data_IF_124981140634
#
_entry.id   IF_124981140634
#
_cell.length_a   1.000
_cell.length_b   1.000
_cell.length_c   1.000
_cell.angle_alpha   90.00
_cell.angle_beta   90.00
_cell.angle_gamma   90.00
#
_symmetry.space_group_name_H-M   'P 1'
#
loop_
_entity.id
_entity.type
_entity.pdbx_description
1 polymer ?
#
# COMPACT_ATOMS: atom_id res chain seq x y z
N UNK A 1 0.67 32.69 33.94
CA UNK A 1 1.98 33.30 33.78
C UNK A 1 2.95 32.30 32.52
N UNK A 2 2.60 33.45 31.58
CA UNK A 2 3.26 33.17 30.22
C UNK A 2 4.57 33.06 30.46
N UNK A 3 5.07 31.79 29.94
CA UNK A 3 6.59 31.69 29.76
C UNK A 3 6.76 32.05 28.09
N UNK A 4 7.43 32.92 27.45
CA UNK A 4 7.65 33.17 26.78
C UNK A 4 8.99 32.56 26.04
N UNK A 5 8.46 31.51 25.02
CA UNK A 5 8.92 30.69 24.54
C UNK A 5 10.08 31.60 23.41
N UNK A 6 11.25 31.40 23.19
CA UNK A 6 12.27 32.78 22.56
C UNK A 6 11.97 31.99 20.72
N UNK A 7 11.32 31.07 20.36
CA UNK A 7 11.49 30.84 19.30
C UNK A 7 9.69 30.06 18.96
N UNK A 8 8.98 30.93 17.82
CA UNK A 8 8.24 30.88 17.22
C UNK A 8 8.61 29.97 15.87
N UNK A 9 8.73 28.40 15.79
CA UNK A 9 9.17 28.09 14.69
C UNK A 9 7.89 28.75 13.74
N UNK A 10 7.91 29.51 12.85
CA UNK A 10 7.12 30.32 12.73
C UNK A 10 7.14 29.50 11.19
N UNK A 11 7.87 28.29 10.28
CA UNK A 11 7.38 27.52 9.31
C UNK A 11 8.96 26.70 9.62
N UNK A 12 8.30 25.31 9.38
CA UNK A 12 9.01 24.05 9.27
C UNK A 12 9.12 23.26 8.06
N UNK A 13 9.84 22.91 7.43
CA UNK A 13 9.97 22.46 6.31
C UNK A 13 10.26 21.42 6.32
N UNK A 14 9.97 20.18 5.36
CA UNK A 14 9.93 18.88 5.57
C UNK A 14 10.30 18.77 3.97
N UNK A 15 11.41 17.42 3.74
CA UNK A 15 11.56 17.08 2.39
C UNK A 15 11.60 15.60 2.14
N UNK A 16 11.09 14.88 1.23
CA UNK A 16 11.50 13.64 1.09
C UNK A 16 12.64 12.84 1.86
N UNK A 17 13.09 12.31 2.06
CA UNK A 17 13.76 11.77 3.32
C UNK A 17 14.34 10.15 2.69
N UNK A 18 15.69 10.55 2.41
CA UNK A 18 16.43 8.90 1.99
C UNK A 18 17.37 9.06 3.27
N UNK A 19 17.94 7.94 3.61
CA UNK A 19 18.87 7.34 4.77
C UNK A 19 19.25 5.93 4.64
N UNK A 20 20.72 6.08 4.30
CA UNK A 20 21.33 4.37 4.10
C UNK A 20 20.79 3.62 4.86
N UNK A 21 21.10 4.38 6.29
CA UNK A 21 21.03 3.24 7.24
C UNK A 21 19.37 2.94 8.00
N UNK A 22 18.51 3.28 7.26
CA UNK A 22 17.04 3.00 7.43
C UNK A 22 16.47 2.15 6.34
N UNK A 23 17.31 2.13 5.40
CA UNK A 23 16.57 1.57 4.17
C UNK A 23 16.47 0.09 3.93
N UNK A 24 17.34 -0.75 5.23
CA UNK A 24 16.67 -2.23 5.40
C UNK A 24 15.14 -1.96 5.89
N UNK A 25 14.77 -1.13 6.87
CA UNK A 25 13.76 -1.23 7.27
C UNK A 25 12.48 -0.12 6.59
N UNK A 26 13.02 0.47 5.87
CA UNK A 26 11.84 1.15 4.96
C UNK A 26 11.69 -0.29 3.76
N UNK A 27 12.60 -0.64 3.89
CA UNK A 27 12.32 -1.87 2.59
C UNK A 27 10.69 -2.70 3.11
N UNK A 28 11.57 -2.93 4.28
CA UNK A 28 10.44 -3.91 4.79
C UNK A 28 9.21 -3.94 5.75
N UNK A 29 9.38 -2.37 6.18
CA UNK A 29 7.91 -1.44 6.41
C UNK A 29 7.19 -1.27 5.08
N UNK A 30 7.52 -1.18 3.79
CA UNK A 30 6.69 -0.67 2.78
C UNK A 30 6.05 -2.61 2.50
N UNK A 31 6.87 -3.27 2.10
CA UNK A 31 7.04 -4.87 2.23
C UNK A 31 5.18 -5.01 2.79
N UNK A 32 5.25 -4.82 4.04
CA UNK A 32 4.60 -5.53 4.96
C UNK A 32 3.26 -5.02 4.71
N UNK A 33 2.86 -3.24 4.46
CA UNK A 33 1.83 -2.56 4.28
C UNK A 33 1.53 -2.90 3.41
N UNK A 34 2.26 -3.19 2.20
CA UNK A 34 1.55 -3.40 0.54
C UNK A 34 1.05 -5.00 0.27
N UNK A 35 1.70 -6.35 0.99
CA UNK A 35 1.19 -7.40 1.33
C UNK A 35 0.17 -7.66 2.34
N UNK A 36 0.09 -6.83 3.12
CA UNK A 36 -1.23 -6.59 4.19
C UNK A 36 -2.36 -6.70 3.44
N UNK A 37 -2.42 -5.60 2.73
CA UNK A 37 -3.75 -5.72 1.54
C UNK A 37 -3.89 -6.34 0.49
N UNK A 38 -3.37 -7.41 0.30
CA UNK A 38 -2.90 -8.42 -0.42
C UNK A 38 -3.63 -9.75 0.50
N UNK A 39 -3.07 -9.43 1.58
CA UNK A 39 -3.86 -10.78 3.04
C UNK A 39 -5.19 -10.12 3.11
N UNK A 40 -5.62 -9.40 3.28
CA UNK A 40 -6.90 -8.75 3.75
C UNK A 40 -7.76 -9.27 2.21
N UNK A 41 -7.22 -8.85 0.43
CA UNK A 41 -7.94 -9.47 -0.14
C UNK A 41 -8.38 -10.53 -0.68
N UNK A 42 -7.41 -11.61 -0.21
CA UNK A 42 -7.13 -12.81 0.05
C UNK A 42 -8.00 -13.51 0.86
N UNK A 43 -8.47 -12.68 2.35
CA UNK A 43 -9.26 -13.35 2.94
C UNK A 43 -10.62 -12.83 2.62
N UNK A 44 -10.77 -11.85 1.96
CA UNK A 44 -12.31 -11.39 1.60
C UNK A 44 -12.98 -12.26 0.42
N UNK A 45 -11.66 -12.50 -0.09
CA UNK A 45 -12.42 -13.68 -1.36
C UNK A 45 -12.46 -15.08 -0.52
N UNK A 46 -11.94 -15.40 0.00
CA UNK A 46 -12.11 -16.78 1.06
C UNK A 46 -13.38 -16.40 1.54
N UNK A 47 -13.90 -15.47 2.30
CA UNK A 47 -15.00 -15.31 2.77
C UNK A 47 -16.05 -14.55 2.03
N UNK A 48 -15.91 -14.20 1.10
CA UNK A 48 -17.21 -13.65 0.40
C UNK A 48 -18.23 -14.35 0.43
N UNK A 49 -18.56 -15.24 0.83
CA UNK A 49 -19.77 -16.25 0.54
C UNK A 49 -20.13 -15.86 1.93
N UNK A 50 -19.69 -15.20 3.41
CA UNK A 50 -20.34 -15.29 4.53
C UNK A 50 -20.79 -13.75 5.07
N UNK A 51 -20.33 -13.01 3.99
CA UNK A 51 -20.67 -11.45 3.75
C UNK A 51 -21.87 -11.38 3.79
N UNK A 52 -23.23 -10.63 4.50
CA UNK A 52 -24.45 -11.10 3.85
C UNK A 52 -24.50 -9.86 4.14
N UNK A 53 -26.11 -9.30 3.31
CA UNK A 53 -26.27 -8.19 2.59
C UNK A 53 -26.42 -7.59 4.19
N UNK A 54 -26.18 -7.59 4.92
CA UNK A 54 -26.78 -6.74 6.29
C UNK A 54 -25.14 -6.19 7.03
N UNK A 55 -24.40 -6.66 6.21
CA UNK A 55 -22.88 -6.53 7.21
C UNK A 55 -22.45 -5.01 5.71
N UNK A 56 -22.88 -4.83 4.80
CA UNK A 56 -23.06 -3.69 3.75
C UNK A 56 -23.67 -2.62 4.75
N UNK A 57 -24.53 -2.40 5.04
CA UNK A 57 -25.42 -1.70 5.72
C UNK A 57 -24.99 -0.77 6.85
N UNK A 58 -25.56 0.40 7.20
CA UNK A 58 -24.85 1.43 8.36
C UNK A 58 -23.03 1.46 8.35
N UNK A 59 -22.39 1.77 7.10
CA UNK A 59 -20.87 1.84 6.76
C UNK A 59 -21.21 3.30 6.99
N UNK A 60 -19.97 3.82 8.29
CA UNK A 60 -19.68 5.05 8.93
C UNK A 60 -19.60 6.02 7.04
N UNK A 61 -19.90 7.16 7.08
CA UNK A 61 -19.99 7.86 5.68
C UNK A 61 -18.73 7.96 5.41
N UNK A 62 -17.33 7.80 5.54
CA UNK A 62 -16.09 7.17 5.17
C UNK A 62 -16.51 6.29 4.14
N UNK A 63 -17.02 5.27 4.58
CA UNK A 63 -16.67 3.85 3.56
C UNK A 63 -17.77 3.65 2.55
N UNK A 64 -18.87 4.82 2.92
CA UNK A 64 -20.31 4.04 2.10
C UNK A 64 -19.93 4.35 0.28
N UNK A 65 -18.86 5.32 -0.11
CA UNK A 65 -18.87 4.82 -1.82
C UNK A 65 -18.03 3.99 -2.40
N UNK A 66 -17.27 3.20 -1.06
CA UNK A 66 -16.04 2.02 -1.56
C UNK A 66 -17.20 0.73 -1.59
N UNK A 67 -18.39 0.66 -0.71
CA UNK A 67 -19.13 -0.35 -0.19
C UNK A 67 -19.65 -0.84 -1.04
N UNK A 68 -20.59 -0.17 -2.72
CA UNK A 68 -21.22 -0.84 -3.84
C UNK A 68 -20.04 -1.50 -4.74
N UNK A 69 -18.89 -0.77 -4.67
CA UNK A 69 -17.87 -1.40 -5.35
C UNK A 69 -17.49 -2.36 -5.28
N UNK A 70 -16.60 -2.55 -4.16
CA UNK A 70 -16.39 -4.17 -3.20
C UNK A 70 -17.79 -4.90 -3.28
N UNK A 71 -18.76 -4.68 -3.05
CA UNK A 71 -20.17 -5.24 -3.45
C UNK A 71 -20.36 -6.05 -4.77
N UNK A 72 -19.73 -5.20 -5.63
CA UNK A 72 -20.12 -5.56 -7.11
C UNK A 72 -18.82 -6.89 -7.76
N UNK A 73 -17.31 -6.38 -7.19
CA UNK A 73 -16.40 -7.17 -7.26
C UNK A 73 -16.60 -8.68 -6.61
N UNK A 74 -17.03 -8.57 -5.49
CA UNK A 74 -17.38 -9.82 -5.14
C UNK A 74 -18.28 -10.76 -5.33
N UNK A 75 -19.53 -10.02 -5.76
CA UNK A 75 -20.67 -10.30 -6.88
C UNK A 75 -19.77 -11.33 -8.01
N UNK A 76 -19.19 -10.32 -8.60
CA UNK A 76 -18.48 -10.76 -10.48
C UNK A 76 -17.23 -12.20 -9.85
N UNK A 77 -17.08 -12.10 -8.56
CA UNK A 77 -15.69 -13.14 -8.36
C UNK A 77 -17.26 -14.69 -8.21
N UNK A 78 -17.77 -14.36 -7.39
CA UNK A 78 -18.86 -15.29 -6.76
C UNK A 78 -18.81 -15.62 -7.92
N UNK A 79 -19.76 -14.90 -9.13
CA UNK A 79 -20.29 -15.43 -10.52
C UNK A 79 -19.23 -16.27 -11.46
N UNK A 80 -17.97 -15.50 -11.52
CA UNK A 80 -17.05 -16.36 -12.33
C UNK A 80 -16.46 -17.72 -11.27
N UNK A 81 -16.58 -17.55 -10.10
CA UNK A 81 -16.18 -19.20 -9.48
C UNK A 81 -17.35 -19.83 -9.73
N UNK A 82 -18.80 -19.82 -9.69
CA UNK A 82 -19.79 -20.80 -9.89
C UNK A 82 -19.60 -21.18 -11.59
N UNK A 83 -19.34 -20.63 -12.82
CA UNK A 83 -19.19 -20.73 -13.61
C UNK A 83 -18.24 -21.65 -13.83
N UNK A 84 -16.99 -21.20 -13.22
CA UNK A 84 -15.79 -22.40 -13.59
C UNK A 84 -16.06 -23.65 -12.76
N UNK A 85 -16.34 -23.50 -11.60
CA UNK A 85 -16.60 -25.08 -11.21
C UNK A 85 -17.75 -26.17 -11.34
N UNK A 86 -19.08 -25.05 -12.64
CA UNK A 86 -19.71 -26.03 -13.42
C UNK A 86 -18.91 -26.58 -14.39
N UNK A 87 -17.57 -25.95 -14.96
CA UNK A 87 -16.66 -26.44 -16.41
C UNK A 87 -15.53 -27.04 -15.56
N UNK A 88 -14.97 -27.06 -14.71
CA UNK A 88 -14.23 -27.87 -14.46
C UNK A 88 -14.17 -29.68 -14.11
N UNK A 89 -13.12 -30.18 -14.90
CA UNK A 89 -12.82 -31.70 -14.38
C UNK A 89 -13.01 -32.07 -12.89
N UNK A 90 -13.36 -33.49 -12.78
CA UNK A 90 -14.29 -33.91 -11.32
C UNK A 90 -12.71 -34.17 -10.95
N UNK A 91 -11.69 -34.47 -11.41
CA UNK A 91 -10.43 -34.47 -10.46
C UNK A 91 -9.40 -33.12 -10.90
N UNK A 92 -10.28 -31.69 -11.04
CA UNK A 92 -8.95 -31.00 -10.48
C UNK A 92 -9.10 -30.59 -9.17
N UNK A 93 -8.13 -30.60 -8.57
CA UNK A 93 -7.23 -30.06 -7.73
C UNK A 93 -7.65 -28.60 -6.68
N UNK A 94 -7.70 -28.40 -7.62
CA UNK A 94 -7.12 -26.41 -7.99
C UNK A 94 -8.82 -25.52 -7.15
N UNK A 95 -9.35 -26.00 -5.81
CA UNK A 95 -9.70 -25.50 -4.79
C UNK A 95 -10.12 -23.87 -5.02
N UNK A 96 -11.48 -22.95 -4.99
CA UNK A 96 -11.59 -21.89 -5.11
C UNK A 96 -10.50 -21.40 -3.77
N UNK A 97 -10.16 -22.01 -2.56
CA UNK A 97 -9.55 -21.40 -1.60
C UNK A 97 -7.77 -21.56 -1.99
N UNK A 98 -7.73 -22.44 -3.18
CA UNK A 98 -6.23 -22.84 -3.51
C UNK A 98 -5.70 -21.49 -4.37
N UNK A 99 -6.65 -21.22 -5.08
CA UNK A 99 -6.47 -20.06 -6.28
C UNK A 99 -6.38 -18.39 -4.83
N UNK A 100 -7.00 -18.47 -4.19
CA UNK A 100 -6.89 -16.94 -3.58
C UNK A 100 -5.67 -16.82 -2.35
N UNK A 101 -5.04 -18.06 -1.91
CA UNK A 101 -3.75 -18.49 -1.54
C UNK A 101 -2.44 -18.43 -1.90
N UNK A 102 -2.69 -18.84 -3.35
CA UNK A 102 -1.79 -19.62 -4.15
C UNK A 102 0.02 -18.56 -3.96
N UNK A 103 -0.25 -17.40 -4.53
CA UNK A 103 0.62 -16.06 -4.46
C UNK A 103 1.07 -15.83 -2.86
N UNK A 104 -0.05 -16.16 -2.16
CA UNK A 104 0.83 -16.27 -0.56
C UNK A 104 1.22 -17.44 -0.04
N UNK A 105 0.99 -18.39 -0.62
CA UNK A 105 1.82 -20.12 -0.17
C UNK A 105 3.26 -20.01 -1.41
N UNK A 106 2.75 -19.74 -2.08
CA UNK A 106 4.25 -19.14 -2.96
C UNK A 106 5.44 -18.60 -2.55
N UNK A 107 5.00 -17.23 -2.20
CA UNK A 107 5.55 -16.55 -1.25
C UNK A 107 6.55 -16.66 -0.16
N UNK A 108 6.20 -17.54 1.04
CA UNK A 108 6.59 -18.36 1.84
C UNK A 108 8.06 -19.59 1.71
N UNK A 109 7.53 -20.31 0.26
CA UNK A 109 7.96 -21.37 -0.11
C UNK A 109 9.10 -20.83 -0.83
N UNK A 110 9.07 -19.56 -2.15
CA UNK A 110 10.39 -19.53 -2.68
C UNK A 110 10.32 -17.48 -2.22
N UNK A 111 10.68 -17.30 -1.37
CA UNK A 111 10.91 -15.93 -1.45
C UNK A 111 11.75 -15.02 -2.11
N UNK A 112 12.82 -15.57 -2.63
CA UNK A 112 13.89 -14.97 -3.16
C UNK A 112 13.87 -14.97 -5.58
N UNK A 113 12.96 -15.80 -5.41
CA UNK A 113 12.65 -15.83 -6.94
C UNK A 113 11.69 -15.17 -7.93
N UNK A 114 10.29 -14.44 -6.62
CA UNK A 114 9.14 -14.14 -6.99
C UNK A 114 9.59 -12.36 -6.47
N UNK A 115 10.52 -11.91 -7.85
CA UNK A 115 10.82 -10.79 -8.47
C UNK A 115 9.38 -9.71 -8.63
N UNK A 116 9.36 -8.68 -8.22
CA UNK A 116 8.65 -7.55 -8.23
C UNK A 116 6.65 -7.97 -8.95
N UNK A 117 6.74 -9.28 -8.59
CA UNK A 117 4.82 -9.07 -9.57
C UNK A 117 4.54 -10.58 -8.20
N UNK A 118 3.79 -9.75 -6.92
CA UNK A 118 3.63 -10.18 -6.15
C UNK A 118 1.84 -10.15 -6.44
N UNK A 119 1.03 -11.15 -6.67
CA UNK A 119 -0.30 -11.62 -6.84
C UNK A 119 -1.35 -10.58 -6.56
N UNK A 120 -1.62 -10.51 -7.80
CA UNK A 120 -3.17 -10.12 -8.28
C UNK A 120 -3.99 -10.89 -7.67
N UNK A 121 -4.40 -10.48 -6.47
CA UNK A 121 -5.72 -11.47 -6.02
C UNK A 121 -6.92 -11.31 -7.13
N UNK A 122 -7.80 -12.11 -6.97
CA UNK A 122 -8.97 -12.10 -8.26
C UNK A 122 -9.83 -10.80 -7.61
N UNK A 123 -10.11 -10.39 -6.40
CA UNK A 123 -10.85 -9.03 -6.26
C UNK A 123 -9.86 -8.02 -6.77
N UNK A 124 -9.59 -8.09 -8.30
CA UNK A 124 -8.75 -6.67 -8.81
C UNK A 124 -9.16 -5.45 -7.86
N UNK A 125 -8.23 -5.14 -7.64
CA UNK A 125 -8.44 -3.45 -6.44
C UNK A 125 -8.80 -3.10 -8.23
N UNK A 126 -9.61 -2.08 -8.29
CA UNK A 126 -10.31 -1.50 -9.34
C UNK A 126 -9.16 -1.00 -9.83
N UNK A 127 -8.57 -1.43 -11.13
CA UNK A 127 -7.50 -0.95 -11.50
C UNK A 127 -7.17 0.42 -11.94
N UNK A 128 -8.01 1.25 -11.50
CA UNK A 128 -8.52 2.62 -11.42
C UNK A 128 -8.32 3.56 -9.49
N UNK A 129 -8.09 2.29 -8.48
CA UNK A 129 -8.77 2.93 -7.48
C UNK A 129 -7.09 1.88 -5.87
N UNK A 130 -6.69 2.61 -6.09
CA UNK A 130 -5.44 2.24 -4.97
C UNK A 130 -5.51 2.93 -3.70
N UNK A 131 -6.63 3.66 -3.31
CA UNK A 131 -7.05 4.53 -1.94
C UNK A 131 -6.81 3.43 -1.02
N UNK A 132 -6.44 3.77 0.10
CA UNK A 132 -6.41 3.29 1.42
C UNK A 132 -7.78 2.80 1.86
N UNK A 133 -8.63 3.66 1.30
CA UNK A 133 -10.05 3.75 1.36
C UNK A 133 -10.37 2.76 1.67
N UNK A 134 -10.02 2.21 0.05
CA UNK A 134 -10.75 0.71 -0.35
C UNK A 134 -9.93 -0.33 0.30
N UNK A 135 -8.68 -0.30 0.97
CA UNK A 135 -8.14 -1.34 1.47
C UNK A 135 -9.03 -1.02 3.66
N UNK A 136 -9.20 0.13 3.93
CA UNK A 136 -10.39 0.71 5.43
C UNK A 136 -11.57 -0.45 5.43
N UNK A 137 -12.25 -0.17 3.88
CA UNK A 137 -13.58 -0.51 3.58
C UNK A 137 -13.53 -2.39 3.48
N UNK A 138 -12.71 -2.70 2.96
CA UNK A 138 -12.56 -4.55 3.06
C UNK A 138 -12.43 -4.62 4.20
N UNK A 139 -10.85 -4.13 5.00
CA UNK A 139 -11.04 -4.34 6.98
C UNK A 139 -12.01 -4.10 7.51
N UNK A 140 -13.12 -3.15 7.18
CA UNK A 140 -14.58 -3.05 7.94
C UNK A 140 -15.31 -4.12 7.66
N UNK A 141 -15.43 -4.67 6.78
CA UNK A 141 -15.90 -5.91 6.31
C UNK A 141 -15.68 -7.41 6.28
N UNK A 142 -14.21 -7.44 6.59
CA UNK A 142 -13.58 -9.06 7.34
C UNK A 142 -14.25 -7.80 8.88
N UNK A 143 -13.98 -7.38 9.55
CA UNK A 143 -14.45 -7.42 10.95
C UNK A 143 -15.43 -7.24 11.76
N UNK A 144 -16.82 -7.38 10.51
CA UNK A 144 -17.60 -7.71 10.45
C UNK A 144 -17.53 -8.99 10.47
N UNK A 145 -17.47 -9.78 9.78
CA UNK A 145 -17.26 -11.05 9.16
C UNK A 145 -16.98 -11.90 10.90
N UNK A 146 -15.73 -11.04 11.29
CA UNK A 146 -15.05 -11.67 12.41
C UNK A 146 -15.99 -11.85 13.50
N UNK A 147 -16.52 -10.73 13.53
CA UNK A 147 -17.51 -10.70 15.03
C UNK A 147 -18.63 -11.78 14.68
N UNK A 148 -18.54 -11.82 13.03
CA UNK A 148 -20.59 -12.95 13.13
C UNK A 148 -20.13 -14.38 13.26
N UNK A 149 -18.57 -14.42 12.27
CA UNK A 149 -18.28 -16.05 12.62
C UNK A 149 -16.64 -16.18 12.41
N UNK A 150 -16.31 -15.91 13.94
CA UNK A 150 -14.97 -15.72 14.10
C UNK A 150 -14.27 -17.28 13.89
N UNK A 151 -15.01 -18.61 13.53
CA UNK A 151 -14.50 -19.48 13.25
C UNK A 151 -13.76 -19.66 12.26
N UNK A 152 -14.58 -19.64 11.01
CA UNK A 152 -14.70 -19.09 9.73
C UNK A 152 -13.26 -18.28 9.40
N UNK A 153 -13.36 -17.52 10.07
CA UNK A 153 -12.67 -16.44 10.18
C UNK A 153 -10.71 -16.71 10.23
N UNK A 154 -10.90 -17.09 11.85
CA UNK A 154 -10.09 -18.01 11.99
C UNK A 154 -9.24 -19.08 11.15
N UNK A 155 -10.06 -19.82 10.69
CA UNK A 155 -9.38 -21.15 9.94
C UNK A 155 -8.96 -20.44 8.25
N UNK A 156 -9.96 -19.26 8.06
CA UNK A 156 -8.74 -18.49 6.60
C UNK A 156 -7.67 -17.65 6.87
N UNK A 157 -7.44 -17.15 7.95
CA UNK A 157 -6.44 -16.87 8.48
C UNK A 157 -5.39 -18.26 8.78
N UNK A 158 -5.45 -19.35 9.36
CA UNK A 158 -4.96 -20.57 9.66
C UNK A 158 -4.19 -20.91 8.25
N UNK A 159 -5.64 -20.80 7.17
CA UNK A 159 -4.79 -21.28 5.89
C UNK A 159 -4.06 -20.74 5.36
N UNK A 160 -4.01 -19.33 5.27
CA UNK A 160 -2.58 -18.20 5.16
C UNK A 160 -1.62 -18.19 5.82
N UNK A 161 -1.96 -18.27 7.09
CA UNK A 161 -0.84 -18.48 7.95
C UNK A 161 -0.93 -19.70 9.09
N UNK A 162 -0.07 -20.75 9.20
CA UNK A 162 -0.16 -21.91 9.37
C UNK A 162 0.02 -21.60 11.46
N UNK A 163 -0.53 -22.20 12.12
CA UNK A 163 -0.40 -22.01 13.48
C UNK A 163 -0.66 -20.37 14.25
N UNK A 164 -1.23 -19.41 13.26
CA UNK A 164 -1.73 -18.12 13.48
C UNK A 164 -2.62 -17.92 14.72
N UNK A 165 -3.70 -19.05 14.80
CA UNK A 165 -4.99 -19.28 15.35
C UNK A 165 -4.15 -19.75 17.09
N UNK A 166 -2.97 -20.17 17.57
CA UNK A 166 -2.99 -21.28 18.22
C UNK A 166 -2.09 -19.98 19.43
N UNK A 167 -1.32 -18.76 18.87
CA UNK A 167 -0.92 -17.77 19.51
C UNK A 167 -1.58 -16.65 19.40
N UNK A 168 -2.64 -16.09 18.24
CA UNK A 168 -2.78 -15.03 18.05
C UNK A 168 -4.39 -14.98 18.21
N UNK A 169 -5.39 -14.08 18.45
CA UNK A 169 -6.74 -13.43 18.17
C UNK A 169 -7.01 -13.09 16.46
N UNK A 170 -8.10 -13.52 16.22
CA UNK A 170 -8.42 -13.20 14.28
C UNK A 170 -8.26 -11.51 14.85
N UNK A 171 -8.42 -10.80 16.07
CA UNK A 171 -8.50 -9.25 15.89
C UNK A 171 -6.58 -8.61 15.71
N UNK A 172 -5.95 -9.76 16.21
CA UNK A 172 -4.54 -9.52 15.99
C UNK A 172 -4.33 -9.06 14.13
N UNK A 173 -4.73 -9.45 13.29
CA UNK A 173 -4.61 -10.13 11.95
C UNK A 173 -4.63 -8.62 11.54
N UNK A 174 -5.58 -7.88 12.05
CA UNK A 174 -5.70 -6.15 11.34
C UNK A 174 -4.56 -5.73 12.08
N UNK A 175 -3.99 -5.72 12.68
CA UNK A 175 -2.57 -5.22 13.25
C UNK A 175 -1.21 -5.67 12.63
N UNK A 176 -1.32 -6.63 11.57
CA UNK A 176 -0.21 -7.53 10.97
C UNK A 176 -0.09 -6.29 10.24
N UNK A 177 0.13 -4.92 10.55
CA UNK A 177 0.63 -3.84 9.44
C UNK A 177 1.19 -2.70 9.79
N UNK A 178 1.52 -1.76 9.32
CA UNK A 178 1.81 -0.20 9.58
C UNK A 178 1.06 0.79 9.44
N UNK A 179 0.68 1.70 9.49
CA UNK A 179 -0.26 2.52 9.06
C UNK A 179 0.70 3.29 7.63
N UNK A 180 0.33 3.82 6.64
CA UNK A 180 1.22 4.25 5.40
C UNK A 180 2.08 5.40 5.67
N UNK A 181 1.74 5.88 6.71
CA UNK A 181 2.90 7.56 7.20
C UNK A 181 3.76 6.68 8.25
N UNK A 182 3.22 5.90 8.84
CA UNK A 182 4.46 5.05 9.87
C UNK A 182 5.82 5.15 9.53
N UNK A 183 7.20 5.66 10.46
CA UNK A 183 8.05 5.31 10.17
C UNK A 183 8.79 4.35 11.59
N UNK A 184 8.61 3.09 11.62
CA UNK A 184 8.81 1.80 12.32
C UNK A 184 10.54 1.93 12.65
N UNK A 185 10.55 1.15 13.99
CA UNK A 185 12.18 1.27 14.16
C UNK A 185 12.46 -0.59 13.75
N UNK A 186 13.84 -0.17 14.12
CA UNK A 186 13.89 -2.16 13.24
C UNK A 186 13.43 -3.17 13.96
N UNK A 187 12.95 -2.96 15.25
CA UNK A 187 12.47 -3.55 15.95
C UNK A 187 11.16 -4.75 15.58
N UNK A 188 10.46 -3.13 15.82
CA UNK A 188 9.04 -3.41 15.14
C UNK A 188 8.82 -4.11 14.06
N UNK A 189 9.47 -3.63 13.27
CA UNK A 189 10.13 -4.30 11.57
C UNK A 189 9.86 -5.94 11.62
N UNK A 190 10.47 -6.33 12.61
CA UNK A 190 11.44 -7.57 12.91
C UNK A 190 10.41 -8.52 13.42
N UNK A 191 9.71 -7.68 14.29
CA UNK A 191 8.73 -8.36 14.95
C UNK A 191 7.55 -8.46 14.36
N UNK A 192 6.98 -7.82 12.94
CA UNK A 192 6.54 -7.89 12.33
C UNK A 192 6.75 -9.21 11.04
N UNK A 193 7.80 -9.07 11.21
CA UNK A 193 8.46 -10.30 9.93
C UNK A 193 8.59 -11.63 10.66
N UNK A 194 8.50 -11.34 12.01
CA UNK A 194 8.79 -12.60 12.94
C UNK A 194 7.11 -13.24 12.95
N UNK A 195 6.19 -12.85 13.12
CA UNK A 195 4.77 -13.08 13.25
C UNK A 195 4.21 -13.57 11.73
N UNK A 196 5.28 -12.85 10.60
CA UNK A 196 4.95 -13.25 9.45
C UNK A 196 5.23 -14.76 8.56
N UNK A 197 6.78 -14.87 9.86
CA UNK A 197 6.95 -15.89 9.46
C UNK A 197 8.60 -15.67 8.32
N UNK A 198 8.81 -14.55 7.78
CA UNK A 198 9.72 -13.93 6.94
C UNK A 198 10.66 -13.34 7.90
N UNK A 199 11.64 -13.69 8.92
CA UNK A 199 12.97 -13.29 9.67
C UNK A 199 13.57 -13.74 8.97
N UNK A 200 13.95 -14.90 7.95
CA UNK A 200 15.12 -15.24 7.38
C UNK A 200 15.07 -14.63 6.23
N UNK A 201 14.56 -13.49 5.70
CA UNK A 201 14.31 -12.82 4.50
C UNK A 201 15.61 -11.46 5.24
N UNK A 202 15.13 -10.89 6.54
CA UNK A 202 15.73 -9.73 6.75
C UNK A 202 16.88 -9.34 6.01
N UNK A 203 17.94 -9.86 5.58
CA UNK A 203 18.99 -9.61 4.83
C UNK A 203 19.13 -9.20 3.63
N UNK A 204 17.88 -9.50 2.77
CA UNK A 204 17.46 -10.02 1.60
C UNK A 204 18.22 -8.39 1.03
N UNK A 205 17.46 -6.88 1.55
CA UNK A 205 17.44 -5.41 0.87
C UNK A 205 19.00 -5.27 0.76
N UNK A 206 20.10 -5.95 1.23
CA UNK A 206 21.02 -5.90 1.33
C UNK A 206 21.81 -6.45 -0.29
N UNK A 207 20.89 -6.96 -0.51
CA UNK A 207 22.14 -7.73 -1.84
C UNK A 207 21.68 -6.11 -2.84
N UNK A 208 22.74 -6.58 -3.62
CA UNK A 208 22.78 -5.85 -5.07
C UNK A 208 22.57 -6.70 -5.75
N UNK A 209 21.34 -5.56 -7.05
CA UNK A 209 20.71 -6.36 -8.02
C UNK A 209 21.48 -5.93 -8.84
N UNK A 210 21.52 -6.71 -9.86
CA UNK A 210 22.17 -6.55 -11.51
C UNK A 210 20.97 -6.12 -12.58
N UNK A 211 20.91 -5.64 -13.34
CA UNK A 211 19.95 -5.30 -14.08
C UNK A 211 19.56 -7.06 -14.95
N UNK A 212 18.50 -6.74 -15.51
CA UNK A 212 17.78 -8.50 -15.85
C UNK A 212 18.18 -8.45 -17.16
N UNK A 213 18.44 -7.17 -17.98
CA UNK A 213 18.61 -7.08 -19.37
C UNK A 213 19.74 -6.32 -19.57
N UNK A 214 20.23 -6.57 -20.77
CA UNK A 214 21.85 -5.56 -20.93
C UNK A 214 21.24 -5.00 -22.11
N UNK A 215 21.00 -3.46 -21.87
CA UNK A 215 20.58 -2.67 -23.05
C UNK A 215 21.21 -2.79 -24.28
N UNK A 216 20.47 -3.45 -25.49
CA UNK A 216 21.07 -3.81 -26.43
C UNK A 216 22.13 -2.70 -27.35
N UNK A 217 23.32 -2.87 -27.62
CA UNK A 217 24.56 -2.29 -27.80
C UNK A 217 25.27 -1.85 -26.92
N UNK A 218 24.85 -2.12 -25.51
CA UNK A 218 25.88 -1.47 -24.22
C UNK A 218 26.97 -2.49 -24.11
N UNK A 219 27.77 -1.99 -24.35
CA UNK A 219 29.70 -2.64 -24.01
C UNK A 219 30.01 -2.48 -22.89
N UNK A 220 29.79 -1.47 -21.70
CA UNK A 220 30.20 -1.47 -20.48
C UNK A 220 30.12 -1.84 -19.11
N UNK A 221 30.21 -1.62 -17.92
CA UNK A 221 30.41 -1.94 -16.88
C UNK A 221 29.10 -2.74 -16.88
N UNK A 222 28.62 -3.59 -16.32
CA UNK A 222 27.35 -4.35 -15.32
C UNK A 222 27.33 -3.41 -14.23
N UNK A 223 26.10 -2.84 -14.53
CA UNK A 223 25.77 -2.03 -13.50
C UNK A 223 24.94 -2.57 -12.65
N UNK A 224 24.97 -2.92 -11.39
CA UNK A 224 24.95 -3.30 -10.22
C UNK A 224 24.10 -1.73 -9.37
N UNK A 225 23.20 -2.03 -9.26
CA UNK A 225 22.18 -1.35 -8.06
C UNK A 225 21.73 -1.76 -6.77
N UNK A 226 21.24 -0.96 -5.60
CA UNK A 226 20.81 -0.90 -4.40
C UNK A 226 19.33 -0.28 -4.84
N UNK A 227 18.58 -0.82 -4.10
CA UNK A 227 16.69 -0.18 -3.58
C UNK A 227 17.08 0.97 -3.47
N UNK A 228 16.60 2.35 -3.67
CA UNK A 228 16.64 3.58 -2.61
C UNK A 228 15.22 3.71 -2.98
N UNK A 229 15.02 3.58 -1.46
CA UNK A 229 13.44 3.57 -0.91
C UNK A 229 13.16 4.75 -0.04
N UNK A 230 12.46 5.64 -0.08
CA UNK A 230 12.62 7.20 0.08
C UNK A 230 11.15 7.01 1.37
N UNK A 231 11.44 7.94 2.68
CA UNK A 231 9.99 8.49 3.14
C UNK A 231 9.82 9.91 2.61
N UNK A 232 7.75 9.72 2.92
CA UNK A 232 7.21 11.12 2.72
C UNK A 232 7.84 11.98 3.32
N UNK A 233 7.90 13.33 2.58
CA UNK A 233 8.29 14.52 4.26
C UNK A 233 6.82 14.91 4.49
N UNK A 234 5.50 13.66 4.36
CA UNK A 234 4.13 13.57 5.59
C UNK A 234 4.74 12.75 6.33
N UNK A 235 5.46 11.60 6.15
CA UNK A 235 5.88 10.69 7.27
C UNK A 235 6.94 11.13 8.40
N UNK A 236 7.97 12.18 7.65
CA UNK A 236 9.07 12.60 8.19
C UNK A 236 8.06 13.24 9.52
N UNK A 237 7.67 14.82 9.18
CA UNK A 237 6.82 15.41 9.72
C UNK A 237 5.66 14.80 10.63
N UNK A 238 5.24 13.89 10.52
CA UNK A 238 4.38 12.55 11.88
C UNK A 238 5.31 12.80 12.53
N UNK A 239 6.51 12.08 12.40
CA UNK A 239 7.91 11.49 13.05
C UNK A 239 8.09 12.21 14.32
N UNK A 240 8.31 13.49 13.64
CA UNK A 240 9.22 14.90 14.29
C UNK A 240 7.88 15.28 15.01
N UNK A 241 6.40 15.55 14.76
CA UNK A 241 5.67 16.12 15.59
C UNK A 241 5.39 15.19 16.98
N UNK A 242 5.47 13.86 16.75
CA UNK A 242 5.45 12.79 17.42
C UNK A 242 6.56 12.60 18.99
N UNK A 243 7.23 13.12 18.59
CA UNK A 243 8.64 13.16 19.46
C UNK A 243 8.71 14.39 20.04
N UNK A 244 8.18 15.56 19.38
CA UNK A 244 8.35 16.86 20.11
C UNK A 244 6.92 16.66 21.11
N UNK A 245 7.35 17.71 22.80
CA UNK A 245 6.25 18.11 23.35
C UNK A 245 4.83 18.64 23.23
N UNK A 246 3.75 18.56 24.00
CA UNK A 246 2.52 19.27 23.06
C UNK A 246 2.59 20.78 23.52
N UNK A 247 3.35 21.15 24.39
CA UNK A 247 3.44 22.35 24.46
C UNK A 247 4.32 23.21 23.42
N UNK A 248 5.30 22.36 22.72
CA UNK A 248 6.25 22.84 21.43
C UNK A 248 5.13 22.61 20.16
N UNK A 249 4.75 21.91 19.99
CA UNK A 249 4.03 21.58 19.08
C UNK A 249 2.91 22.72 18.69
N UNK A 250 2.17 23.20 19.88
CA UNK A 250 1.29 24.33 19.86
C UNK A 250 1.96 25.54 19.70
N UNK A 251 3.02 25.67 19.09
CA UNK A 251 4.13 26.68 19.21
C UNK A 251 4.40 26.83 17.36
N UNK A 252 3.72 25.59 16.62
CA UNK A 252 4.10 25.37 15.50
C UNK A 252 2.75 26.17 14.55
N UNK A 253 2.66 27.05 13.99
CA UNK A 253 1.60 27.57 13.01
C UNK A 253 1.65 27.25 11.68
N UNK A 254 3.21 26.55 10.81
CA UNK A 254 3.27 26.35 9.72
C UNK A 254 4.09 24.80 9.14
N UNK A 255 3.57 24.57 8.55
CA UNK A 255 4.41 23.10 8.00
C UNK A 255 4.37 23.39 6.14
N UNK A 256 5.50 23.23 6.05
CA UNK A 256 5.50 23.07 4.61
C UNK A 256 6.31 21.74 4.01
N UNK A 257 5.22 20.77 3.39
CA UNK A 257 6.02 19.11 3.10
C UNK A 257 6.20 18.94 1.37
N UNK A 258 7.39 19.36 1.35
CA UNK A 258 7.54 18.71 -0.09
C UNK A 258 7.86 17.13 -0.40
N UNK A 259 7.08 16.64 -0.97
CA UNK A 259 6.87 15.51 -1.56
C UNK A 259 7.59 15.62 -2.60
N UNK A 260 9.09 15.77 -3.25
CA UNK A 260 10.31 16.11 -4.27
C UNK A 260 10.66 14.62 -4.84
N UNK A 261 10.29 13.45 -4.22
CA UNK A 261 10.81 11.90 -4.94
C UNK A 261 9.70 11.10 -4.44
N UNK A 262 9.38 10.00 -5.51
CA UNK A 262 8.72 8.86 -5.37
C UNK A 262 8.85 8.38 -3.66
N UNK A 263 8.14 7.88 -2.28
CA UNK A 263 8.11 7.35 -1.31
C UNK A 263 7.75 6.25 -0.83
N UNK A 264 7.91 5.26 -0.01
CA UNK A 264 7.12 3.98 0.18
C UNK A 264 5.79 4.62 0.66
N UNK A 265 5.08 3.56 0.30
CA UNK A 265 3.65 4.03 0.15
C UNK A 265 2.90 4.84 -0.46
N UNK A 266 1.34 4.74 -0.95
CA UNK A 266 1.13 5.38 -1.88
C UNK A 266 0.99 7.15 -0.88
N UNK A 267 2.28 7.92 -0.62
CA UNK A 267 2.54 9.25 -0.20
C UNK A 267 1.31 9.90 -0.38
N UNK A 268 0.11 10.14 -1.45
CA UNK A 268 -0.33 10.84 -1.71
C UNK A 268 -1.61 10.60 -0.45
N UNK A 269 -1.68 9.19 0.09
CA UNK A 269 -2.51 9.34 1.54
C UNK A 269 -1.60 9.81 2.48
N UNK A 270 -0.26 10.14 3.00
CA UNK A 270 0.18 10.18 4.29
C UNK A 270 -0.20 11.58 4.66
N UNK A 271 -0.89 12.78 4.33
CA UNK A 271 -1.26 13.83 4.67
C UNK A 271 -2.72 13.35 6.14
N UNK A 272 -3.66 12.53 5.85
CA UNK A 272 -3.94 11.88 6.90
C UNK A 272 -3.92 11.41 8.07
N UNK A 273 -2.17 11.26 8.22
CA UNK A 273 -1.69 10.67 9.10
C UNK A 273 -1.56 11.99 10.07
N UNK A 274 -1.79 13.30 9.47
CA UNK A 274 -1.52 14.66 10.21
C UNK A 274 -3.00 14.93 10.76
N UNK A 275 -3.64 14.52 10.44
CA UNK A 275 -5.40 14.67 11.33
C UNK A 275 -5.20 14.60 12.75
N UNK A 276 -4.75 13.89 13.78
CA UNK A 276 -4.26 14.28 15.00
C UNK A 276 -3.67 15.69 15.20
N UNK A 277 -2.84 16.19 14.75
CA UNK A 277 -2.63 17.09 14.79
C UNK A 277 -3.11 18.25 14.18
N UNK A 278 -3.98 18.37 13.20
CA UNK A 278 -4.99 19.57 12.84
C UNK A 278 -5.67 19.66 13.50
N UNK A 279 -6.10 18.31 14.48
CA UNK A 279 -7.08 18.99 15.65
C UNK A 279 -6.83 19.26 16.86
N UNK A 280 -5.33 18.76 17.32
CA UNK A 280 -4.79 19.69 18.39
C UNK A 280 -4.14 21.02 18.22
N UNK A 281 -3.82 21.39 17.04
CA UNK A 281 -3.40 22.64 16.71
C UNK A 281 -4.60 23.66 15.56
N UNK A 282 -5.28 24.38 16.42
CA UNK A 282 -6.26 24.39 15.69
C UNK A 282 -5.58 25.87 13.94
N UNK A 283 -4.51 25.98 14.69
CA UNK A 283 -4.13 27.23 13.78
C UNK A 283 -2.86 26.57 12.47
N UNK A 284 -2.91 25.61 12.71
CA UNK A 284 -1.71 24.69 11.88
C UNK A 284 -2.21 24.80 10.44
N UNK A 285 -1.22 25.85 9.45
CA UNK A 285 -1.53 25.62 8.08
C UNK A 285 -0.48 24.30 7.40
N UNK A 286 -1.21 23.57 6.83
CA UNK A 286 -0.06 22.60 5.97
C UNK A 286 0.15 23.08 4.28
N UNK A 287 1.10 23.22 3.70
CA UNK A 287 1.54 23.08 2.27
C UNK A 287 2.12 21.94 2.40
N UNK A 288 0.97 21.09 1.48
CA UNK A 288 1.51 19.95 0.79
C UNK A 288 1.56 20.12 -0.76
N UNK A 289 3.07 20.19 -0.80
CA UNK A 289 3.63 20.52 -2.70
C UNK A 289 4.52 19.13 -2.60
N UNK A 290 3.75 18.34 -4.02
CA UNK A 290 4.07 17.35 -4.60
C UNK A 290 4.66 17.45 -5.86
N UNK A 291 5.52 16.82 -6.08
CA UNK A 291 6.35 16.88 -7.65
C UNK A 291 6.00 16.02 -8.48
N UNK A 292 5.37 16.30 -9.10
CA UNK A 292 4.01 15.74 -10.84
C UNK A 292 5.12 14.45 -11.28
N UNK A 293 6.55 15.36 -11.85
CA UNK A 293 7.26 14.53 -12.89
C UNK A 293 8.46 13.43 -11.83
N UNK A 294 8.27 13.78 -10.16
CA UNK A 294 9.28 12.43 -9.60
C UNK A 294 7.51 11.70 -8.60
N UNK A 295 6.33 12.09 -8.35
CA UNK A 295 5.72 11.56 -7.55
C UNK A 295 4.52 10.86 -8.15
N UNK A 296 3.93 11.25 -9.02
CA UNK A 296 2.92 10.93 -9.75
C UNK A 296 3.64 9.93 -11.41
N UNK A 297 3.78 10.37 -12.09
CA UNK A 297 4.12 10.04 -13.37
C UNK A 297 5.41 8.84 -13.45
N UNK A 298 5.76 8.79 -12.10
CA UNK A 298 6.79 7.69 -12.52
C UNK A 298 6.01 5.98 -12.16
N UNK A 299 4.75 6.41 -11.05
CA UNK A 299 3.96 5.78 -10.71
C UNK A 299 2.66 5.33 -11.90
N UNK A 300 2.84 5.80 -12.96
CA UNK A 300 1.99 5.96 -14.24
C UNK A 300 2.21 4.94 -15.26
N UNK A 301 3.25 4.41 -15.06
CA UNK A 301 4.53 3.40 -15.98
C UNK A 301 4.36 2.38 -15.52
N UNK A 302 3.47 1.69 -14.74
CA UNK A 302 3.96 0.55 -13.98
C UNK A 302 3.71 -0.90 -14.79
N UNK A 303 4.64 -1.87 -14.43
CA UNK A 303 4.95 -3.07 -14.86
C UNK A 303 6.05 -3.47 -16.31
N UNK A 304 5.83 -2.23 -17.30
CA UNK A 304 6.42 -2.43 -18.59
C UNK A 304 7.57 -2.04 -18.50
N UNK A 305 7.74 -1.03 -18.04
CA UNK A 305 9.47 0.19 -19.13
C UNK A 305 10.68 -0.15 -17.94
N UNK A 306 10.54 -1.14 -16.91
CA UNK A 306 11.95 -1.58 -16.51
C UNK A 306 12.34 -3.01 -16.87
N UNK A 307 12.00 -3.41 -18.28
CA UNK A 307 11.75 -4.54 -18.28
C UNK A 307 11.93 -4.35 -20.40
N UNK A 308 11.84 -3.00 -20.22
CA UNK A 308 11.45 -2.89 -22.33
C UNK A 308 12.64 -1.57 -22.55
N UNK A 309 13.87 -1.62 -21.78
CA UNK A 309 14.84 -0.58 -22.18
C UNK A 309 15.39 -1.65 -23.37
N UNK A 310 14.69 -1.95 -24.68
CA UNK A 310 15.13 -2.82 -25.33
C UNK A 310 15.02 -2.19 -26.73
N UNK A 311 15.29 -1.48 -27.43
CA UNK A 311 15.59 -0.91 -28.55
C UNK A 311 15.30 -2.42 -29.60
N UNK A 312 14.64 -2.95 -29.86
CA UNK A 312 14.43 -4.02 -30.61
C UNK A 312 13.57 -3.55 -32.03
N UNK A 313 15.28 -2.84 -32.55
CA UNK A 313 15.61 -3.03 -34.26
C UNK A 313 15.45 -4.27 -34.96
N UNK A 314 14.20 -4.99 -35.27
CA UNK A 314 14.18 -5.71 -36.19
C UNK A 314 13.04 -7.01 -35.95
N UNK A 315 11.73 -6.36 -35.25
CA UNK A 315 10.59 -7.45 -36.02
C UNK A 315 9.32 -5.74 -36.49
N UNK A 316 8.81 -6.14 -37.61
CA UNK A 316 8.04 -5.90 -38.52
C UNK A 316 6.55 -6.11 -37.76
N UNK A 317 6.09 -5.40 -36.94
CA UNK A 317 5.29 -5.48 -35.91
C UNK A 317 4.10 -4.96 -35.94
N UNK A 318 2.80 -4.72 -36.91
CA UNK A 318 1.84 -4.58 -37.58
C UNK A 318 1.10 -5.00 -36.26
N UNK A 319 0.80 -4.31 -35.16
CA UNK A 319 0.00 -4.93 -34.18
C UNK A 319 0.14 -4.35 -32.79
N UNK A 320 1.30 -2.96 -32.51
CA UNK A 320 1.93 -3.18 -31.05
C UNK A 320 1.76 -1.53 -30.61
N UNK A 321 1.14 -0.84 -31.96
CA UNK A 321 1.22 0.72 -31.79
C UNK A 321 -0.02 1.34 -30.33
N UNK A 322 -0.12 0.18 -29.62
CA UNK A 322 -0.59 0.64 -28.27
C UNK A 322 0.16 0.26 -27.08
N UNK A 323 1.23 0.16 -27.32
CA UNK A 323 2.53 -0.24 -26.08
C UNK A 323 3.22 1.40 -26.30
N UNK A 324 3.56 1.89 -25.05
CA UNK A 324 4.03 2.91 -24.52
C UNK A 324 5.35 2.67 -24.25
N UNK A 325 5.79 3.37 -25.10
CA UNK A 325 7.48 3.42 -25.31
C UNK A 325 8.06 4.44 -23.90
N UNK A 326 9.12 3.87 -23.85
CA UNK A 326 9.74 4.22 -22.31
C UNK A 326 10.22 5.86 -22.13
N UNK A 327 10.05 6.21 -22.98
CA UNK A 327 9.61 7.87 -22.72
C UNK A 327 8.23 8.59 -22.79
N UNK A 328 7.19 7.78 -23.05
CA UNK A 328 5.72 8.40 -22.97
C UNK A 328 4.77 7.93 -21.94
N UNK A 329 4.06 8.08 -21.02
CA UNK A 329 3.21 8.30 -19.96
C UNK A 329 1.95 8.07 -20.96
N UNK A 330 1.31 7.09 -20.71
CA UNK A 330 -0.92 7.26 -21.07
C UNK A 330 -1.40 8.47 -20.42
N UNK A 331 -1.90 8.66 -21.33
CA UNK A 331 -2.63 9.74 -20.02
C UNK A 331 -3.87 9.16 -19.30
N UNK A 332 -4.34 8.02 -19.52
CA UNK A 332 -5.13 7.35 -18.33
C UNK A 332 -4.91 6.80 -16.88
N UNK A 333 -3.10 6.82 -16.99
CA UNK A 333 -2.36 6.34 -15.77
C UNK A 333 -1.96 7.87 -15.26
N UNK A 334 -1.92 8.94 -15.93
CA UNK A 334 -1.48 10.32 -15.67
C UNK A 334 -3.06 10.68 -14.42
N UNK A 335 -4.35 10.66 -15.27
CA UNK A 335 -5.54 10.66 -14.69
C UNK A 335 -5.53 9.63 -13.25
N UNK A 336 -5.28 8.74 -13.22
CA UNK A 336 -5.05 7.58 -12.28
C UNK A 336 -4.81 8.13 -11.02
N UNK A 337 -3.63 8.43 -11.29
CA UNK A 337 -2.30 9.44 -10.44
C UNK A 337 -3.16 10.10 -9.63
N UNK A 338 -3.39 11.55 -10.62
CA UNK A 338 -4.07 12.57 -10.06
C UNK A 338 -5.21 12.41 -9.54
N UNK A 339 -6.32 11.70 -9.92
CA UNK A 339 -7.43 11.04 -9.27
C UNK A 339 -7.11 10.53 -7.92
N UNK A 340 -6.34 9.66 -8.13
CA UNK A 340 -5.92 9.39 -6.06
C UNK A 340 -5.36 10.13 -5.40
N UNK A 341 -4.59 11.18 -5.97
CA UNK A 341 -4.16 12.69 -4.68
C UNK A 341 -5.77 13.26 -4.66
N UNK A 342 -6.81 13.61 -5.37
CA UNK A 342 -7.73 13.92 -5.10
C UNK A 342 -8.76 13.60 -4.32
N UNK A 343 -8.94 12.03 -4.29
CA UNK A 343 -9.83 11.15 -3.62
C UNK A 343 -8.83 11.48 -1.57
N UNK A 344 -7.74 11.13 -2.10
CA UNK A 344 -6.73 11.20 -0.78
C UNK A 344 -7.25 12.56 -0.01
N UNK A 345 -6.91 13.59 -0.76
CA UNK A 345 -7.12 15.17 -0.32
C UNK A 345 -8.42 15.55 0.49
N UNK A 346 -9.64 14.89 -0.66
CA UNK A 346 -11.48 15.89 -0.73
C UNK A 346 -11.48 14.85 0.69
N UNK A 347 -10.95 13.01 1.22
CA UNK A 347 -11.15 12.46 1.98
C UNK A 347 -10.69 12.93 3.38
N UNK A 348 -9.17 13.46 3.52
CA UNK A 348 -8.85 14.12 4.60
C UNK A 348 -9.72 15.00 5.15
N UNK A 349 -10.20 15.87 4.10
CA UNK A 349 -11.35 16.83 4.33
C UNK A 349 -12.39 16.60 5.16
N UNK A 350 -13.30 15.12 5.01
CA UNK A 350 -13.98 14.32 5.21
C UNK A 350 -13.55 13.75 6.94
N UNK A 351 -12.12 13.54 7.21
CA UNK A 351 -11.99 12.81 8.61
C UNK A 351 -11.82 13.62 9.90
N UNK A 352 -12.35 14.54 9.91
CA UNK A 352 -11.65 15.88 10.60
C UNK A 352 -10.73 16.62 10.79
N UNK A 353 -10.12 17.36 9.21
CA UNK A 353 -9.53 18.12 8.98
C UNK A 353 -11.27 19.47 9.72
N UNK A 354 -10.62 20.78 10.33
CA UNK A 354 -12.13 21.37 10.69
C UNK A 354 -12.17 22.38 9.72
N UNK A 355 -13.56 22.62 9.12
CA UNK A 355 -14.23 22.86 8.28
C UNK A 355 -13.74 24.31 8.05
N UNK A 356 -13.18 24.94 7.27
CA UNK A 356 -12.90 26.05 6.91
C UNK A 356 -13.93 27.08 7.38
N UNK A 357 -13.62 27.73 8.39
CA UNK A 357 -14.61 29.09 8.67
C UNK A 357 -14.80 30.10 7.68
#
# INVERSE_FOLDING_TARGET
MEIPYPFALNAITFSTLYRQDWRKQAIWANYIMDHHTSFQDAVLTRLKRRITPEMYEDPYLKYSQYIPAIRKDLARSIASWDRARDTAPEDAEESEDSRAFKALRELRSQPATSGRRWGSTVISQSYADETIFFSRTAEFLLRRVAEKDPREFSQAIGEISPGWADSHSVLEFFNLTFDPWAIPSVDEVKDKLEELQLSSLWETPDRWYQLREKLPGYTGPEYRYQEKIRLSAAAVAIKFLGQIPRQQRLCISNLILNEDRNSISSSECHVLGLIPFFREISKLIVEHRLKLWRNILPKSVDLGCFHFAVDDQSLDLQGWDDVTQTHQTRSSDIAKGVTNIIMHISKALTEGLPSRS
#
